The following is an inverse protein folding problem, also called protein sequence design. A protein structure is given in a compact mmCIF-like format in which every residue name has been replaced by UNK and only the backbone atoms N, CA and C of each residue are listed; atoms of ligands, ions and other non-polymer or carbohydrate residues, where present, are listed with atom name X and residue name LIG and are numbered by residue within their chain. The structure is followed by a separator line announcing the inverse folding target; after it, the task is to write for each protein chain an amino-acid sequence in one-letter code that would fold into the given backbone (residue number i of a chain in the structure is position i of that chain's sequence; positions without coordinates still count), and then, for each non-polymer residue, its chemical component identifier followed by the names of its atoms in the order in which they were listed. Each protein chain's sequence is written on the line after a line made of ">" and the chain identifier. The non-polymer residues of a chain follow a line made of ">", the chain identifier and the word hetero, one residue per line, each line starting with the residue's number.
data_IF_234407466830
#
_entry.id   IF_234407466830
#
_cell.length_a   1.000
_cell.length_b   1.000
_cell.length_c   1.000
_cell.angle_alpha   90.00
_cell.angle_beta   90.00
_cell.angle_gamma   90.00
#
_symmetry.space_group_name_H-M   'P 1'
#
loop_
_entity.id
_entity.type
_entity.pdbx_description
1 polymer ?
#
# COMPACT_ATOMS: atom_id res chain seq x y z
N UNK A 1 1.24 -5.34 -31.90
CA UNK A 1 1.04 -4.11 -30.84
C UNK A 1 1.71 -3.79 -29.82
N UNK A 2 3.04 -3.25 -29.66
CA UNK A 2 3.69 -2.24 -28.74
C UNK A 2 3.67 -1.25 -28.36
N UNK A 3 2.76 -0.92 -27.05
CA UNK A 3 2.65 0.16 -26.37
C UNK A 3 3.91 0.22 -25.55
N UNK A 4 4.63 1.15 -25.71
CA UNK A 4 5.79 0.98 -24.39
C UNK A 4 5.17 2.91 -24.05
N UNK A 5 4.73 2.71 -22.73
CA UNK A 5 4.78 4.00 -21.85
C UNK A 5 6.02 3.59 -20.96
N UNK A 6 7.00 4.36 -20.82
CA UNK A 6 7.93 4.97 -20.50
C UNK A 6 8.67 4.02 -19.07
N UNK A 7 7.47 3.10 -18.51
CA UNK A 7 7.90 2.80 -17.30
C UNK A 7 7.16 1.14 -16.63
N UNK A 8 6.72 0.57 -17.40
CA UNK A 8 6.91 -0.99 -16.89
C UNK A 8 6.92 -1.64 -18.45
N UNK A 9 7.33 -3.09 -18.37
CA UNK A 9 7.50 -4.33 -19.00
C UNK A 9 6.71 -5.35 -18.64
N UNK A 10 5.40 -5.69 -19.37
CA UNK A 10 4.35 -6.93 -18.86
C UNK A 10 5.23 -8.28 -19.55
N UNK A 11 5.31 -9.16 -19.29
CA UNK A 11 5.84 -10.60 -19.95
C UNK A 11 5.18 -11.85 -18.97
N UNK A 12 4.71 -12.87 -20.11
CA UNK A 12 4.20 -14.02 -19.22
C UNK A 12 5.29 -15.04 -19.43
N UNK A 13 5.66 -15.95 -18.31
CA UNK A 13 6.60 -17.31 -18.40
C UNK A 13 6.10 -17.88 -17.45
N UNK A 14 5.80 -19.13 -17.95
CA UNK A 14 5.03 -20.70 -17.97
C UNK A 14 3.61 -20.14 -17.18
N UNK A 15 2.64 -19.04 -17.73
CA UNK A 15 1.08 -19.13 -17.26
C UNK A 15 1.44 -17.64 -15.95
N UNK A 16 2.51 -17.39 -15.86
CA UNK A 16 2.38 -16.57 -14.42
C UNK A 16 2.91 -15.04 -15.47
N UNK A 17 2.51 -14.07 -14.65
CA UNK A 17 2.14 -12.61 -15.50
C UNK A 17 3.36 -11.87 -14.47
N UNK A 18 4.11 -11.50 -15.28
CA UNK A 18 5.40 -10.68 -14.70
C UNK A 18 5.52 -9.24 -14.97
N UNK A 19 5.32 -8.00 -14.05
CA UNK A 19 5.63 -6.99 -14.16
C UNK A 19 6.84 -6.39 -13.99
N UNK A 20 7.64 -5.50 -15.05
CA UNK A 20 8.94 -5.20 -14.75
C UNK A 20 8.56 -3.64 -14.33
N UNK A 21 8.62 -2.98 -13.42
CA UNK A 21 8.20 -1.58 -13.07
C UNK A 21 9.25 -1.14 -12.42
N UNK A 22 9.64 0.29 -13.33
CA UNK A 22 10.75 1.42 -12.57
C UNK A 22 9.92 2.14 -12.01
N UNK A 23 10.48 2.23 -10.50
CA UNK A 23 10.10 3.49 -9.78
C UNK A 23 11.42 4.58 -9.75
N UNK A 24 10.85 6.11 -9.22
CA UNK A 24 12.35 6.79 -9.16
C UNK A 24 12.16 7.00 -7.97
N UNK A 25 12.22 5.94 -6.80
CA UNK A 25 12.65 5.98 -5.54
C UNK A 25 13.20 4.86 -5.17
N UNK A 26 14.11 5.16 -4.19
CA UNK A 26 15.23 3.72 -3.16
C UNK A 26 13.78 3.00 -2.73
N UNK A 27 14.35 2.16 -2.13
CA UNK A 27 13.97 1.37 -0.72
C UNK A 27 14.24 1.77 0.14
N UNK A 28 13.41 1.65 0.87
CA UNK A 28 13.75 2.31 2.45
C UNK A 28 14.92 1.84 3.28
N UNK A 29 15.02 -0.06 2.93
CA UNK A 29 15.60 -0.40 3.37
C UNK A 29 16.43 -1.39 2.44
N UNK A 30 17.84 -2.11 2.85
CA UNK A 30 18.57 -2.89 0.93
C UNK A 30 17.25 -4.30 1.38
N UNK A 31 16.69 -4.72 0.28
CA UNK A 31 16.31 -5.83 -0.30
C UNK A 31 16.91 -6.85 0.11
N UNK A 32 16.33 -7.83 0.97
CA UNK A 32 17.19 -9.24 1.43
C UNK A 32 16.99 -10.15 -0.15
N UNK A 33 18.01 -11.24 0.24
CA UNK A 33 17.58 -12.63 -0.46
C UNK A 33 16.36 -12.95 -0.25
N UNK A 34 15.52 -13.54 -1.37
CA UNK A 34 14.58 -14.20 -1.29
C UNK A 34 14.49 -15.60 -1.82
N UNK A 35 13.76 -16.24 -2.15
CA UNK A 35 13.71 -17.77 -3.30
C UNK A 35 14.31 -17.49 -4.55
N UNK A 36 15.34 -18.24 -5.34
CA UNK A 36 15.81 -18.00 -6.24
C UNK A 36 16.94 -17.15 -6.13
N UNK A 37 17.34 -16.29 -5.25
CA UNK A 37 17.70 -14.91 -5.71
C UNK A 37 17.45 -14.23 -5.70
N UNK A 38 16.09 -13.91 -5.70
CA UNK A 38 14.87 -12.90 -6.19
C UNK A 38 15.64 -11.96 -4.92
N UNK A 39 15.52 -10.59 -4.98
CA UNK A 39 16.03 -9.29 -3.93
C UNK A 39 14.15 -9.13 -3.74
N UNK A 40 13.74 -9.37 -2.20
CA UNK A 40 12.51 -9.11 -1.71
C UNK A 40 12.57 -7.58 -0.96
N UNK A 41 11.66 -7.08 -1.08
CA UNK A 41 11.04 -5.44 -0.59
C UNK A 41 11.02 -6.04 0.66
N UNK A 42 11.13 -4.78 1.87
CA UNK A 42 10.85 -5.15 3.29
C UNK A 42 9.58 -4.70 3.30
N UNK A 43 9.09 -5.59 4.71
CA UNK A 43 7.55 -4.97 5.26
C UNK A 43 6.94 -3.44 4.99
N UNK A 44 8.21 -3.01 5.13
CA UNK A 44 8.22 -1.28 5.59
C UNK A 44 7.81 -0.53 4.02
N UNK A 45 8.78 -1.20 3.25
CA UNK A 45 8.81 -0.82 1.99
C UNK A 45 7.00 -0.87 1.15
N UNK A 46 6.71 -2.26 1.50
CA UNK A 46 5.09 -2.60 1.19
C UNK A 46 4.17 -1.77 1.32
N UNK A 47 4.53 -1.65 3.09
CA UNK A 47 3.36 -1.09 4.21
C UNK A 47 3.08 0.48 3.27
N UNK A 48 4.54 0.83 3.19
CA UNK A 48 4.18 2.58 2.46
C UNK A 48 3.92 2.29 0.69
N UNK A 49 4.05 1.12 -0.18
CA UNK A 49 3.57 0.79 -1.28
C UNK A 49 2.32 0.73 -1.10
N UNK A 50 1.47 0.35 -0.07
CA UNK A 50 -0.06 0.09 -0.16
C UNK A 50 -0.86 1.25 0.54
N UNK A 51 -0.06 2.45 1.06
CA UNK A 51 -0.71 3.44 1.27
C UNK A 51 -0.59 4.40 0.06
N UNK A 52 0.18 4.11 -1.01
CA UNK A 52 0.24 4.88 -2.34
C UNK A 52 -1.13 4.01 -3.22
N UNK A 53 -1.28 2.62 -2.89
CA UNK A 53 -1.98 1.68 -4.24
C UNK A 53 -3.38 2.77 -3.79
N UNK A 54 -3.68 2.43 -2.40
CA UNK A 54 -5.01 2.86 -1.47
C UNK A 54 -5.36 4.73 -2.34
N UNK A 55 -4.64 5.13 -1.91
CA UNK A 55 -4.60 6.59 -2.66
C UNK A 55 -5.09 6.75 -3.99
N UNK A 56 -4.48 6.02 -4.91
CA UNK A 56 -4.98 5.59 -6.30
C UNK A 56 -5.88 5.01 -6.65
N UNK A 57 -6.01 3.99 -6.31
CA UNK A 57 -7.22 3.13 -6.89
C UNK A 57 -8.24 2.30 -5.62
N UNK A 58 -7.61 2.19 -4.84
CA UNK A 58 -8.33 1.85 -3.37
C UNK A 58 -9.53 0.95 -3.50
N UNK A 59 -8.72 -0.45 -4.14
CA UNK A 59 -9.28 -1.79 -4.44
C UNK A 59 -9.39 -2.49 -3.00
N UNK A 60 -10.11 -3.87 -3.01
CA UNK A 60 -9.99 -4.61 -1.78
C UNK A 60 -8.66 -5.30 -1.41
N UNK A 61 -7.80 -5.27 -2.57
CA UNK A 61 -6.42 -6.02 -2.36
C UNK A 61 -5.60 -5.19 -1.22
N UNK A 62 -5.38 -4.14 -1.57
CA UNK A 62 -4.52 -3.27 -1.18
C UNK A 62 -5.01 -2.98 0.20
N UNK A 63 -6.36 -2.82 0.91
CA UNK A 63 -6.45 -2.78 1.85
C UNK A 63 -6.87 -3.88 2.63
N UNK A 64 -6.48 -5.12 2.20
CA UNK A 64 -6.34 -6.28 2.65
C UNK A 64 -5.15 -6.37 3.27
N UNK A 65 -3.90 -6.07 2.26
CA UNK A 65 -2.70 -6.44 2.58
C UNK A 65 -1.99 -5.00 3.29
N UNK A 66 -2.44 -4.20 3.65
CA UNK A 66 -2.46 -3.20 3.91
C UNK A 66 -2.32 -3.54 5.93
N UNK A 67 -3.54 -4.09 5.95
CA UNK A 67 -4.16 -4.92 7.59
C UNK A 67 -3.51 -5.79 7.84
N UNK A 68 -3.15 -6.87 6.60
CA UNK A 68 -2.37 -7.98 7.11
C UNK A 68 -1.02 -6.96 7.35
N UNK A 69 -0.53 -6.56 7.01
CA UNK A 69 0.96 -5.45 6.97
C UNK A 69 1.02 -5.05 8.65
N UNK A 70 -0.46 -4.46 8.94
CA UNK A 70 -0.57 -3.70 10.26
C UNK A 70 -0.84 -4.64 11.14
N UNK A 71 -1.11 -6.35 11.12
CA UNK A 71 -1.95 -6.75 11.81
C UNK A 71 -0.05 -7.73 12.40
N UNK A 72 0.95 -7.08 10.96
CA UNK A 72 2.12 -8.18 11.48
C UNK A 72 3.15 -7.26 12.09
N UNK A 73 2.64 -6.11 12.98
CA UNK A 73 3.10 -5.01 14.09
C UNK A 73 3.66 -3.50 13.26
N UNK A 74 3.47 -3.20 11.93
CA UNK A 74 3.61 -2.19 11.14
C UNK A 74 2.45 -1.40 11.51
N UNK A 75 2.57 -0.37 12.73
CA UNK A 75 0.93 0.29 12.61
C UNK A 75 0.59 1.22 11.45
N UNK A 76 -0.49 2.01 11.62
CA UNK A 76 -0.73 2.04 10.18
C UNK A 76 0.12 3.75 10.50
N UNK A 77 0.82 4.34 11.42
CA UNK A 77 1.61 5.32 12.02
C UNK A 77 2.57 5.07 11.08
N UNK A 78 3.53 4.14 12.10
CA UNK A 78 4.54 3.44 10.98
C UNK A 78 4.59 3.43 9.73
N UNK A 79 3.39 3.54 9.21
CA UNK A 79 3.58 2.76 7.75
C UNK A 79 3.54 4.33 6.74
N UNK A 80 2.50 5.49 7.48
CA UNK A 80 2.41 6.69 7.06
C UNK A 80 4.16 7.20 7.31
N UNK A 81 4.93 7.13 8.67
CA UNK A 81 5.97 7.71 8.67
C UNK A 81 7.16 6.94 7.22
N UNK A 82 6.65 5.60 7.16
CA UNK A 82 7.57 5.26 6.23
C UNK A 82 7.36 5.81 4.82
N UNK A 83 5.80 5.69 4.46
CA UNK A 83 5.41 6.55 3.26
C UNK A 83 6.10 8.18 3.08
N UNK A 84 6.02 8.69 3.95
CA UNK A 84 6.79 10.24 4.10
C UNK A 84 8.45 9.72 3.19
N UNK A 85 9.00 9.12 3.80
CA UNK A 85 10.45 8.91 3.85
C UNK A 85 10.47 8.54 3.06
N UNK A 86 9.92 6.79 2.17
CA UNK A 86 9.78 6.71 0.62
C UNK A 86 9.57 7.41 -0.48
N UNK A 87 8.38 8.54 -0.30
CA UNK A 87 8.50 9.02 -1.10
C UNK A 87 8.44 10.73 -1.91
N UNK A 88 9.02 11.26 0.07
CA UNK A 88 9.57 12.87 0.41
C UNK A 88 8.05 13.87 0.44
N UNK A 89 8.61 14.59 0.50
CA UNK A 89 7.34 15.81 1.20
C UNK A 89 6.89 16.40 -0.31
N UNK A 90 7.33 16.01 -1.26
CA UNK A 90 6.80 16.93 -3.01
C UNK A 90 5.49 15.90 -3.15
N UNK A 91 6.06 15.12 -3.24
CA UNK A 91 5.07 13.54 -3.65
C UNK A 91 3.94 13.25 -3.22
N UNK A 92 3.53 13.20 -2.02
CA UNK A 92 3.38 12.81 -0.69
C UNK A 92 2.16 13.57 0.17
N UNK A 93 0.74 13.98 -0.05
CA UNK A 93 0.17 14.68 0.30
C UNK A 93 -0.36 13.39 1.32
N UNK A 94 0.14 13.25 2.05
CA UNK A 94 -0.13 12.41 3.50
C UNK A 94 -2.17 12.48 3.71
N UNK A 95 -1.99 13.67 3.82
CA UNK A 95 -3.46 14.28 4.07
C UNK A 95 -4.31 13.65 3.41
N UNK A 96 -4.04 14.08 1.46
CA UNK A 96 -4.90 12.92 1.42
C UNK A 96 -4.68 11.15 1.03
N UNK A 97 -3.50 10.50 1.00
CA UNK A 97 -3.44 9.51 1.69
C UNK A 97 -4.54 8.48 3.01
N UNK A 98 -4.58 9.55 3.77
CA UNK A 98 -4.91 9.67 4.93
C UNK A 98 -6.74 9.45 4.75
N UNK A 99 -6.98 10.52 4.47
CA UNK A 99 -8.41 10.86 3.38
C UNK A 99 -8.69 9.14 3.09
N UNK A 100 -8.16 8.51 2.07
CA UNK A 100 -8.63 7.75 1.26
C UNK A 100 -8.60 6.36 1.81
N UNK A 101 -7.77 5.79 3.35
CA UNK A 101 -8.38 4.92 4.29
C UNK A 101 -9.11 4.88 4.30
N UNK A 102 -10.43 5.68 4.63
CA UNK A 102 -11.95 5.75 5.21
C UNK A 102 -12.90 5.66 3.72
N UNK A 103 -12.11 5.80 2.73
CA UNK A 103 -13.06 5.75 1.29
C UNK A 103 -13.04 4.70 0.88
N UNK A 104 -14.24 4.04 0.56
CA UNK A 104 -14.40 1.93 0.14
C UNK A 104 -15.36 2.02 -0.85
N UNK A 105 -15.58 3.07 -1.74
CA UNK A 105 -16.51 3.16 -2.75
C UNK A 105 -15.82 2.43 -3.73
N UNK A 106 -14.72 2.60 -4.19
CA UNK A 106 -14.32 1.55 -5.37
C UNK A 106 -13.88 0.57 -4.85
N UNK A 107 -13.53 -0.31 -3.51
CA UNK A 107 -13.12 -1.15 -3.15
C UNK A 107 -14.63 -2.42 -3.10
N UNK A 108 -15.63 -1.48 -2.82
CA UNK A 108 -17.21 -2.07 -2.83
C UNK A 108 -17.61 -2.30 -4.36
N UNK A 109 -17.39 -1.10 -5.14
CA UNK A 109 -17.59 -1.46 -7.02
C UNK A 109 -17.02 -2.42 -7.12
N UNK A 110 -16.07 -2.87 -7.24
CA UNK A 110 -15.16 -4.07 -7.56
C UNK A 110 -15.82 -5.29 -7.40
N UNK A 111 -16.96 -6.15 -8.38
CA UNK A 111 -17.33 -7.53 -7.92
C UNK A 111 -16.51 -8.33 -7.48
N UNK A 112 -15.30 -8.41 -7.52
CA UNK A 112 -14.43 -9.46 -7.63
C UNK A 112 -13.95 -9.53 -6.29
N UNK A 113 -13.91 -10.44 -5.46
CA UNK A 113 -13.17 -10.79 -3.92
C UNK A 113 -11.78 -10.96 -4.13
N UNK A 114 -10.78 -10.91 -3.66
CA UNK A 114 -9.36 -11.60 -3.97
C UNK A 114 -9.32 -12.72 -2.91
N UNK A 115 -9.05 -13.97 -3.48
CA UNK A 115 -8.65 -15.25 -3.49
C UNK A 115 -8.59 -15.31 -1.79
N UNK A 116 -9.39 -15.68 -1.17
CA UNK A 116 -9.58 -16.01 0.35
C UNK A 116 -10.16 -14.56 1.06
N UNK A 117 -10.44 -13.94 0.54
CA UNK A 117 -11.41 -12.47 1.04
C UNK A 117 -13.13 -13.11 1.35
N UNK A 118 -13.38 -13.20 2.64
CA UNK A 118 -14.46 -13.14 3.09
C UNK A 118 -15.15 -12.14 3.32
N UNK A 119 -16.74 -11.93 3.09
CA UNK A 119 -17.38 -10.83 3.65
C UNK A 119 -16.95 -10.08 5.12
N UNK A 120 -17.13 -11.18 5.71
CA UNK A 120 -16.23 -11.50 7.30
C UNK A 120 -15.62 -10.77 7.22
N UNK A 121 -13.82 -11.09 6.72
CA UNK A 121 -12.57 -10.19 7.00
C UNK A 121 -12.76 -9.11 6.06
N UNK A 122 -13.41 -9.06 4.75
CA UNK A 122 -14.02 -7.37 4.60
C UNK A 122 -14.33 -6.65 5.83
N UNK A 123 -15.46 -6.88 6.04
CA UNK A 123 -15.78 -6.05 7.52
C UNK A 123 -15.06 -5.84 8.33
N UNK A 124 -14.07 -6.70 8.84
CA UNK A 124 -12.94 -6.52 10.10
C UNK A 124 -11.94 -5.49 9.30
N UNK A 125 -11.12 -5.72 7.96
CA UNK A 125 -10.50 -4.81 7.36
C UNK A 125 -11.39 -3.32 7.58
N UNK A 126 -12.08 -2.87 6.69
CA UNK A 126 -12.91 -1.70 6.86
C UNK A 126 -12.90 -0.86 8.25
N UNK A 127 -13.47 -2.08 9.00
CA UNK A 127 -13.73 -1.78 10.91
C UNK A 127 -12.03 -0.93 11.60
N UNK A 128 -10.58 -1.85 11.04
CA UNK A 128 -9.92 -1.51 11.59
C UNK A 128 -9.21 0.10 10.68
N UNK A 129 -9.96 0.21 9.44
CA UNK A 129 -9.24 1.25 8.97
C UNK A 129 -10.51 2.84 9.04
N UNK A 130 -11.57 2.30 9.27
CA UNK A 130 -12.45 3.64 9.90
C UNK A 130 -11.95 4.40 11.15
N UNK A 131 -11.32 3.05 12.25
CA UNK A 131 -10.85 3.09 13.69
C UNK A 131 -9.47 3.90 13.64
N UNK A 132 -8.78 3.61 12.77
CA UNK A 132 -7.17 4.22 12.67
C UNK A 132 -6.91 4.91 11.93
N UNK A 133 -7.47 4.85 11.12
CA UNK A 133 -7.42 6.12 9.98
C UNK A 133 -7.49 7.63 10.51
N UNK A 134 -8.81 7.60 11.51
CA UNK A 134 -8.54 9.08 11.98
C UNK A 134 -7.71 9.06 13.25
N UNK A 135 -7.69 8.44 13.92
CA UNK A 135 -6.32 8.72 15.16
C UNK A 135 -5.31 9.07 14.35
N UNK A 136 -4.69 8.14 13.15
CA UNK A 136 -3.67 8.50 12.45
C UNK A 136 -3.52 10.14 12.08
N UNK A 137 -5.16 10.59 11.50
CA UNK A 137 -4.79 12.17 11.25
C UNK A 137 -4.98 12.56 12.31
N UNK A 138 -4.99 12.91 13.63
CA UNK A 138 -5.52 13.45 14.99
C UNK A 138 -3.80 13.79 15.14
N UNK A 139 -3.35 12.27 15.09
CA UNK A 139 -1.90 12.35 15.68
C UNK A 139 -1.05 13.19 14.85
N UNK A 140 -1.04 13.37 13.02
CA UNK A 140 -0.89 14.42 12.02
C UNK A 140 -1.23 15.79 12.20
N UNK A 141 -2.40 16.10 12.99
CA UNK A 141 -2.50 17.51 13.05
C UNK A 141 -2.35 18.26 14.58
N UNK A 142 -1.57 17.21 15.21
CA UNK A 142 -0.91 17.79 16.67
C UNK A 142 0.46 18.47 16.37
N UNK A 143 0.63 19.53 16.76
CA UNK A 143 2.08 20.51 16.95
C UNK A 143 3.12 19.39 17.36
N UNK A 144 3.93 19.39 16.69
CA UNK A 144 5.31 18.46 17.04
C UNK A 144 5.80 19.39 18.20
N UNK A 145 6.34 18.84 19.42
CA UNK A 145 6.90 19.70 20.42
C UNK A 145 7.98 20.06 19.79
N UNK A 146 8.69 21.13 19.57
CA UNK A 146 10.19 21.88 19.56
C UNK A 146 11.24 20.99 19.99
#
# INVERSE_FOLDING_TARGET
>A
MRGETDVTLKVTADGAIIDFVRYPYMPLVPPTPGPGGVLLASVRDLGAMKLAAIATRGIRRDFWDAFVIAKSGHSLAQMAADFRAKFGKEASDLYHVVRALTYFDDAEADPIFPRGMTPTLWKEVRTYFAREAPRLLQELMQPKPG
#
